data_IF_420601954013
#
_entry.id   IF_420601954013
#
_cell.length_a   1.000
_cell.length_b   1.000
_cell.length_c   1.000
_cell.angle_alpha   90.00
_cell.angle_beta   90.00
_cell.angle_gamma   90.00
#
_symmetry.space_group_name_H-M   'P 1'
#
loop_
_entity.id
_entity.type
_entity.pdbx_description
1 polymer ?
#
# COMPACT_ATOMS: atom_id res chain seq x y z
N UNK A 1 -52.81 -4.73 -31.46
CA UNK A 1 -52.09 -5.06 -30.91
C UNK A 1 -51.85 -3.74 -29.62
N UNK A 2 -52.53 -3.94 -28.63
CA UNK A 2 -52.78 -3.21 -27.34
C UNK A 2 -51.80 -2.56 -27.11
N UNK A 3 -50.83 -1.47 -27.46
CA UNK A 3 -49.86 -0.85 -27.31
C UNK A 3 -49.80 -0.16 -25.44
N UNK A 4 -51.16 -0.57 -24.87
CA UNK A 4 -50.97 -0.11 -23.78
C UNK A 4 -51.09 -1.12 -22.85
N UNK A 5 -51.23 -2.14 -23.29
CA UNK A 5 -51.09 -3.51 -22.22
C UNK A 5 -49.59 -4.18 -22.61
N UNK A 6 -48.62 -3.74 -23.43
CA UNK A 6 -47.35 -4.14 -23.82
C UNK A 6 -46.86 -2.93 -23.00
N UNK A 7 -47.15 -1.66 -22.42
CA UNK A 7 -46.13 -0.46 -21.87
C UNK A 7 -46.78 -0.57 -20.50
N UNK A 8 -47.90 -1.16 -19.88
CA UNK A 8 -48.34 -2.08 -18.74
C UNK A 8 -46.84 -3.10 -17.66
N UNK A 9 -47.10 -4.17 -18.73
CA UNK A 9 -46.13 -5.32 -18.61
C UNK A 9 -45.06 -4.81 -18.04
N UNK A 10 -44.18 -3.64 -19.49
CA UNK A 10 -42.83 -2.70 -18.98
C UNK A 10 -42.46 -2.10 -17.76
N UNK A 11 -43.50 -1.46 -17.59
CA UNK A 11 -43.50 -0.62 -16.15
C UNK A 11 -43.81 -1.80 -15.19
N UNK A 12 -44.55 -2.51 -14.77
CA UNK A 12 -44.71 -3.60 -13.78
C UNK A 12 -43.05 -4.62 -14.01
N UNK A 13 -43.01 -4.64 -14.72
CA UNK A 13 -41.43 -5.45 -14.82
C UNK A 13 -40.23 -4.74 -14.48
N UNK A 14 -40.21 -3.46 -15.11
CA UNK A 14 -39.45 -2.52 -14.19
C UNK A 14 -39.29 -1.95 -12.82
N UNK A 15 -40.85 -2.00 -12.54
CA UNK A 15 -40.31 -1.56 -10.80
C UNK A 15 -40.79 -2.66 -10.15
N UNK A 16 -40.72 -3.93 -10.57
CA UNK A 16 -40.22 -4.87 -10.14
C UNK A 16 -38.60 -5.43 -9.58
N UNK A 17 -38.21 -5.07 -11.01
CA UNK A 17 -36.60 -5.18 -11.15
C UNK A 17 -35.88 -3.77 -10.19
N UNK A 18 -36.43 -2.33 -10.39
CA UNK A 18 -35.73 -1.52 -9.56
C UNK A 18 -35.68 -1.91 -7.91
N UNK A 19 -36.93 -2.31 -7.42
CA UNK A 19 -37.56 -3.16 -5.99
C UNK A 19 -36.35 -4.04 -6.19
N UNK A 20 -35.94 -4.89 -6.92
CA UNK A 20 -34.86 -6.07 -6.31
C UNK A 20 -33.99 -5.70 -6.35
N UNK A 21 -33.10 -4.28 -7.51
CA UNK A 21 -32.48 -3.82 -7.06
C UNK A 21 -31.88 -3.16 -5.70
N UNK A 22 -32.71 -2.54 -5.47
CA UNK A 22 -32.94 -1.30 -4.31
C UNK A 22 -32.93 -2.45 -3.08
N UNK A 23 -33.54 -3.23 -2.89
CA UNK A 23 -33.30 -4.79 -2.29
C UNK A 23 -31.80 -5.23 -1.74
N UNK A 24 -31.26 -5.69 -2.75
CA UNK A 24 -29.93 -6.20 -3.37
C UNK A 24 -28.47 -5.43 -2.76
N UNK A 25 -29.03 -4.09 -3.44
CA UNK A 25 -28.21 -2.64 -2.74
C UNK A 25 -28.44 -2.49 -1.57
N UNK A 26 -29.60 -2.46 -0.79
CA UNK A 26 -29.63 -2.45 0.41
C UNK A 26 -29.24 -3.47 1.72
N UNK A 27 -29.10 -4.80 0.88
CA UNK A 27 -28.54 -6.34 1.69
C UNK A 27 -26.88 -5.86 1.38
N UNK A 28 -26.82 -5.59 0.18
CA UNK A 28 -25.06 -5.21 -0.19
C UNK A 28 -24.90 -4.03 0.64
N UNK A 29 -25.41 -3.20 1.53
CA UNK A 29 -24.57 -2.57 1.96
C UNK A 29 -25.05 -2.88 3.58
N UNK A 30 -26.15 -3.72 3.99
CA UNK A 30 -26.26 -4.26 4.90
C UNK A 30 -24.94 -5.15 5.63
N UNK A 31 -24.69 -6.26 4.05
CA UNK A 31 -23.49 -7.01 4.47
C UNK A 31 -22.22 -6.90 4.79
N UNK A 32 -22.52 -5.42 3.63
CA UNK A 32 -20.97 -4.47 4.18
C UNK A 32 -21.09 -3.66 5.64
N UNK A 33 -22.08 -3.70 6.27
CA UNK A 33 -22.45 -2.53 7.44
C UNK A 33 -22.22 -3.88 8.28
N UNK A 34 -22.50 -5.35 7.92
CA UNK A 34 -22.58 -5.80 9.34
C UNK A 34 -20.88 -6.34 10.29
N UNK A 35 -20.12 -5.17 9.78
CA UNK A 35 -18.96 -4.81 10.63
C UNK A 35 -19.72 -4.25 11.91
N UNK A 36 -20.16 -5.21 12.72
CA UNK A 36 -20.55 -5.07 14.52
C UNK A 36 -20.40 -3.72 14.76
N UNK A 37 -21.22 -2.54 14.53
CA UNK A 37 -21.34 -1.22 15.44
C UNK A 37 -21.75 -2.23 16.64
N UNK A 38 -20.98 -2.54 17.23
CA UNK A 38 -21.21 -3.09 18.88
C UNK A 38 -21.82 -1.78 19.92
N UNK A 39 -22.98 -1.57 20.22
CA UNK A 39 -23.17 -1.18 21.43
C UNK A 39 -21.97 -1.79 22.64
N UNK A 40 -21.03 -1.07 22.50
CA UNK A 40 -20.00 -1.90 23.73
C UNK A 40 -19.61 -0.18 24.36
N UNK A 41 -20.21 -0.37 25.68
CA UNK A 41 -20.08 1.05 26.72
C UNK A 41 -18.45 0.79 27.12
N UNK A 42 -17.32 0.01 26.86
CA UNK A 42 -16.83 -0.03 27.00
C UNK A 42 -15.76 0.25 25.78
N UNK A 43 -14.60 1.59 26.44
CA UNK A 43 -13.76 1.75 24.65
C UNK A 43 -12.52 0.66 24.08
N UNK A 44 -12.47 0.34 23.15
CA UNK A 44 -10.87 -0.22 22.76
C UNK A 44 -9.86 -0.33 23.41
N UNK A 45 -9.30 1.12 23.74
CA UNK A 45 -8.23 0.87 24.84
C UNK A 45 -8.51 -0.12 25.72
N UNK A 46 -9.23 -0.05 26.52
CA UNK A 46 -9.78 -0.74 27.77
C UNK A 46 -9.87 -2.11 27.36
N UNK A 47 -9.98 -2.57 26.40
CA UNK A 47 -10.49 -4.13 26.03
C UNK A 47 -9.33 -4.75 25.56
N UNK A 48 -8.82 -3.72 24.99
CA UNK A 48 -7.16 -4.54 24.40
C UNK A 48 -6.01 -4.36 25.49
N UNK A 49 -5.85 -3.51 26.84
CA UNK A 49 -5.22 -3.85 28.23
C UNK A 49 -6.03 -4.63 28.43
N UNK A 50 -7.36 -5.14 28.81
CA UNK A 50 -7.92 -6.54 29.19
C UNK A 50 -6.97 -7.81 28.36
N UNK A 51 -7.03 -7.66 27.49
CA UNK A 51 -6.43 -8.66 26.69
C UNK A 51 -4.74 -8.83 26.84
N UNK A 52 -4.40 -7.99 27.49
CA UNK A 52 -2.58 -7.67 27.62
C UNK A 52 -2.28 -7.42 26.18
N UNK A 53 -3.08 -6.68 25.02
CA UNK A 53 -2.26 -6.13 24.38
C UNK A 53 -1.77 -4.77 24.35
N UNK A 54 -0.63 -4.98 24.24
CA UNK A 54 0.15 -3.58 23.72
C UNK A 54 0.41 -2.75 22.75
N UNK A 55 0.38 -1.52 22.52
CA UNK A 55 0.73 -0.87 21.49
C UNK A 55 1.31 0.69 21.84
N UNK A 56 2.41 1.37 20.61
CA UNK A 56 2.47 2.37 21.14
C UNK A 56 1.86 3.28 20.33
N UNK A 57 2.36 4.51 21.12
CA UNK A 57 2.02 5.69 20.75
C UNK A 57 -0.01 6.24 20.60
N UNK A 58 -0.71 6.79 20.38
CA UNK A 58 -1.97 7.17 20.09
C UNK A 58 -2.66 6.31 18.88
N UNK A 59 -4.21 5.68 19.04
CA UNK A 59 -4.56 5.18 18.02
C UNK A 59 -5.82 6.30 17.89
N UNK A 60 -5.64 6.33 16.12
CA UNK A 60 -5.90 7.69 15.59
C UNK A 60 -7.74 7.41 15.41
N UNK A 61 -8.82 8.25 16.14
CA UNK A 61 -10.00 8.35 15.52
C UNK A 61 -10.49 9.51 14.49
N UNK A 62 -9.19 10.17 14.08
CA UNK A 62 -9.05 10.89 12.81
C UNK A 62 -10.12 10.06 11.14
N UNK A 63 -11.14 10.41 10.88
CA UNK A 63 -10.99 9.86 9.62
C UNK A 63 -10.13 10.79 8.97
N UNK A 64 -9.81 10.28 7.78
CA UNK A 64 -8.73 10.70 6.55
C UNK A 64 -10.06 10.02 5.40
N UNK A 65 -9.47 10.93 4.55
CA UNK A 65 -9.95 10.89 2.93
C UNK A 65 -9.01 10.32 2.03
N UNK A 66 -9.47 9.53 1.05
CA UNK A 66 -8.39 8.95 -0.01
C UNK A 66 -9.54 8.67 -1.08
N UNK A 67 -8.61 8.11 -2.36
CA UNK A 67 -9.57 7.90 -3.36
C UNK A 67 -9.39 6.38 -3.98
N UNK A 68 -10.03 5.93 -4.83
CA UNK A 68 -9.78 4.84 -6.03
C UNK A 68 -9.12 5.48 -7.10
N UNK A 69 -8.08 4.64 -7.16
CA UNK A 69 -6.98 5.46 -7.82
C UNK A 69 -6.63 4.35 -9.24
N UNK A 70 -6.08 4.95 -10.22
CA UNK A 70 -5.87 4.00 -11.55
C UNK A 70 -4.46 4.55 -12.03
N UNK A 71 -3.38 3.70 -11.88
CA UNK A 71 -2.01 3.75 -12.45
C UNK A 71 -1.66 3.09 -13.49
N UNK A 72 -0.39 3.38 -13.92
CA UNK A 72 0.17 2.75 -15.44
C UNK A 72 1.53 2.57 -14.66
N UNK A 73 2.34 1.21 -14.93
CA UNK A 73 4.01 0.78 -14.66
C UNK A 73 4.82 2.08 -15.83
N UNK A 74 5.56 2.67 -15.29
CA UNK A 74 6.13 3.55 -16.62
C UNK A 74 7.22 2.44 -17.07
N UNK A 75 7.51 2.49 -18.05
CA UNK A 75 8.64 2.14 -19.36
C UNK A 75 10.02 2.52 -18.55
N UNK A 76 10.68 2.31 -17.44
CA UNK A 76 11.55 2.17 -16.90
C UNK A 76 12.70 2.50 -17.80
N UNK A 77 12.86 1.67 -18.89
CA UNK A 77 13.82 1.63 -19.93
C UNK A 77 14.24 2.41 -21.08
N UNK A 78 12.94 3.05 -21.41
CA UNK A 78 12.95 4.21 -22.27
C UNK A 78 12.82 5.25 -21.78
N UNK A 79 12.53 5.55 -20.18
CA UNK A 79 12.89 7.01 -19.56
C UNK A 79 14.79 6.96 -19.38
N UNK A 80 15.17 5.97 -18.94
CA UNK A 80 16.75 5.84 -18.08
C UNK A 80 17.35 5.98 -19.75
N UNK A 81 17.18 5.43 -21.05
CA UNK A 81 17.66 5.74 -22.09
C UNK A 81 17.76 7.34 -22.69
N UNK A 82 16.49 8.05 -22.38
CA UNK A 82 16.33 9.92 -22.18
C UNK A 82 17.45 10.13 -21.32
N UNK A 83 17.33 9.53 -20.23
CA UNK A 83 17.85 10.44 -19.08
C UNK A 83 19.68 10.20 -19.07
N UNK A 84 20.00 9.01 -19.41
CA UNK A 84 21.73 8.84 -20.00
C UNK A 84 21.77 10.11 -20.95
N UNK A 85 20.71 10.30 -22.03
CA UNK A 85 21.80 10.97 -23.36
C UNK A 85 21.98 12.52 -22.35
N UNK A 86 20.72 12.89 -21.53
CA UNK A 86 21.32 14.22 -20.69
C UNK A 86 22.11 14.41 -19.78
N UNK A 87 22.38 12.99 -19.19
CA UNK A 87 23.35 12.78 -17.95
C UNK A 87 24.04 11.77 -18.00
N UNK A 88 25.41 11.99 -18.67
CA UNK A 88 26.14 10.82 -18.87
C UNK A 88 26.85 10.28 -17.70
N UNK A 89 27.13 10.25 -16.59
CA UNK A 89 27.53 10.17 -15.80
C UNK A 89 26.60 9.82 -14.02
N UNK A 90 27.61 9.43 -13.41
CA UNK A 90 26.49 8.77 -11.78
C UNK A 90 25.82 7.51 -11.90
N UNK A 91 25.91 6.84 -11.35
CA UNK A 91 25.13 5.56 -10.51
C UNK A 91 24.46 4.72 -11.62
N UNK A 92 23.24 5.54 -12.11
CA UNK A 92 22.41 5.48 -13.30
C UNK A 92 23.05 4.89 -14.91
N UNK A 93 24.58 5.26 -14.89
CA UNK A 93 25.31 4.98 -16.08
C UNK A 93 25.34 3.48 -16.58
N UNK A 94 25.64 2.58 -15.61
CA UNK A 94 26.28 1.24 -15.41
C UNK A 94 25.37 -0.14 -14.63
N UNK A 95 25.84 -1.01 -14.49
CA UNK A 95 25.38 -1.93 -13.71
C UNK A 95 23.56 -2.02 -13.18
N UNK A 96 22.83 -1.97 -14.23
CA UNK A 96 21.82 -1.43 -14.42
C UNK A 96 20.83 -2.99 -15.96
N UNK A 97 20.09 -3.65 -15.06
CA UNK A 97 19.17 -4.46 -15.51
C UNK A 97 17.98 -4.39 -15.88
N UNK A 98 17.08 -4.65 -16.52
CA UNK A 98 15.64 -4.56 -16.61
C UNK A 98 14.83 -6.21 -16.44
N UNK A 99 13.84 -7.13 -15.96
CA UNK A 99 12.74 -7.83 -15.42
C UNK A 99 11.61 -6.92 -16.38
N UNK A 100 11.52 -7.41 -17.88
CA UNK A 100 10.13 -6.54 -18.40
C UNK A 100 10.55 -4.88 -19.22
N UNK A 101 9.71 -4.23 -18.59
CA UNK A 101 10.18 -2.91 -19.05
C UNK A 101 9.61 -1.88 -17.86
N UNK A 102 9.11 -2.46 -16.72
CA UNK A 102 9.26 -1.80 -15.82
C UNK A 102 9.82 -1.82 -14.55
N UNK A 103 10.27 -2.48 -14.31
CA UNK A 103 11.23 -2.69 -12.98
C UNK A 103 12.40 -2.76 -13.83
N UNK A 104 13.51 -1.56 -12.96
CA UNK A 104 14.70 -1.22 -12.76
C UNK A 104 15.56 -1.83 -11.77
N UNK A 105 16.92 -2.70 -12.12
CA UNK A 105 17.38 -3.23 -10.97
C UNK A 105 18.77 -2.69 -10.96
N UNK A 106 19.56 -1.83 -10.10
CA UNK A 106 21.10 -1.15 -9.91
C UNK A 106 21.30 -2.15 -9.13
N UNK A 107 22.83 -2.67 -9.76
CA UNK A 107 23.74 -3.49 -8.44
C UNK A 107 24.79 -2.50 -8.52
N UNK A 108 25.23 -2.19 -7.12
CA UNK A 108 26.63 -1.50 -6.78
C UNK A 108 27.51 -2.49 -7.09
N UNK A 109 28.97 -1.82 -7.55
CA UNK A 109 30.12 -2.18 -7.43
C UNK A 109 30.57 -1.60 -6.05
N UNK A 110 32.18 -2.14 -6.12
CA UNK A 110 32.65 -2.29 -4.52
C UNK A 110 33.03 -1.23 -3.90
N UNK A 111 33.42 0.11 -4.95
CA UNK A 111 33.94 1.02 -5.10
C UNK A 111 32.62 2.11 -5.16
N UNK A 112 31.36 1.61 -5.08
CA UNK A 112 30.11 2.59 -5.34
C UNK A 112 29.42 2.12 -3.88
N UNK A 113 29.35 0.85 -3.65
CA UNK A 113 29.04 1.15 -2.09
C UNK A 113 29.74 1.23 -0.92
N UNK A 114 31.15 1.99 -1.35
CA UNK A 114 31.37 2.48 -0.59
C UNK A 114 31.57 3.82 -0.52
N UNK A 115 31.44 4.35 -1.23
CA UNK A 115 30.48 5.47 -1.31
C UNK A 115 29.27 5.71 -0.93
N UNK A 116 28.52 5.42 -1.48
CA UNK A 116 27.26 5.57 -1.18
C UNK A 116 26.85 4.32 0.14
N UNK A 117 26.52 5.15 1.48
CA UNK A 117 26.28 4.70 2.73
C UNK A 117 25.31 5.00 2.79
N UNK A 118 24.56 4.12 4.20
CA UNK A 118 23.81 4.94 4.57
C UNK A 118 23.93 4.81 6.22
N UNK A 119 23.86 5.94 6.69
CA UNK A 119 24.06 6.16 7.80
C UNK A 119 22.52 5.61 9.00
N UNK A 120 23.32 4.41 9.51
CA UNK A 120 22.20 3.71 10.47
C UNK A 120 20.94 3.86 11.57
N UNK A 121 21.48 5.03 11.92
CA UNK A 121 21.00 6.10 13.37
C UNK A 121 20.46 7.53 12.43
N UNK A 122 20.31 7.77 10.81
CA UNK A 122 19.85 8.31 10.14
C UNK A 122 19.00 7.84 9.25
N UNK A 123 18.93 6.72 8.74
CA UNK A 123 18.50 5.79 7.81
C UNK A 123 17.08 7.25 7.29
N UNK A 124 16.22 7.63 8.14
CA UNK A 124 15.53 8.25 6.68
C UNK A 124 16.20 9.87 6.38
N UNK A 125 17.15 10.56 6.75
CA UNK A 125 17.72 11.67 6.55
C UNK A 125 18.56 11.17 5.23
N UNK A 126 19.24 9.97 5.28
CA UNK A 126 20.67 9.86 4.29
C UNK A 126 19.87 8.76 3.32
N UNK A 127 18.72 8.38 3.08
CA UNK A 127 17.66 8.13 1.96
C UNK A 127 16.98 8.79 1.16
N UNK A 128 16.86 9.94 2.41
CA UNK A 128 16.33 11.07 1.09
C UNK A 128 16.96 11.76 0.66
N UNK A 129 18.30 12.29 1.34
CA UNK A 129 19.42 12.52 0.49
C UNK A 129 19.78 11.64 -0.79
N UNK A 130 19.82 10.17 -0.68
CA UNK A 130 20.17 9.68 -1.57
C UNK A 130 19.24 9.39 -3.00
N UNK A 131 18.38 9.17 -2.60
CA UNK A 131 16.94 9.62 -3.84
C UNK A 131 16.61 11.01 -4.42
N UNK A 132 16.63 12.20 -2.87
CA UNK A 132 17.33 13.30 -4.15
C UNK A 132 18.16 13.75 -4.47
N UNK A 133 19.33 13.11 -4.51
CA UNK A 133 20.73 13.27 -5.48
C UNK A 133 20.95 12.82 -7.27
N UNK A 134 20.80 13.94 -8.02
CA UNK A 134 20.61 13.78 -9.45
C UNK A 134 21.72 12.54 -9.84
N UNK A 135 21.16 12.25 -11.09
CA UNK A 135 21.90 10.99 -11.41
C UNK A 135 21.52 9.40 -10.11
N UNK A 136 21.08 8.98 -9.29
CA UNK A 136 21.10 7.97 -7.74
C UNK A 136 20.04 7.05 -8.57
N UNK A 137 18.78 7.88 -8.80
CA UNK A 137 17.56 7.10 -9.06
C UNK A 137 16.66 7.22 -10.33
N UNK A 138 15.81 6.88 -10.53
CA UNK A 138 15.21 7.65 -11.36
C UNK A 138 13.98 8.39 -10.57
N UNK A 139 13.40 9.50 -10.79
CA UNK A 139 12.29 9.93 -10.26
C UNK A 139 12.21 9.89 -8.78
N UNK A 140 13.50 10.59 -8.37
CA UNK A 140 13.74 10.18 -6.58
C UNK A 140 13.33 10.97 -5.63
N UNK A 141 13.00 11.99 -6.57
CA UNK A 141 11.79 12.80 -5.45
C UNK A 141 10.29 12.56 -5.64
N UNK A 142 9.84 11.64 -6.47
CA UNK A 142 8.63 11.39 -6.05
C UNK A 142 8.38 10.00 -5.06
N UNK A 143 9.55 9.53 -4.50
CA UNK A 143 9.88 8.54 -3.32
C UNK A 143 9.91 9.14 -2.25
N UNK A 144 9.46 8.37 -1.28
CA UNK A 144 9.57 8.42 0.23
C UNK A 144 10.16 7.37 1.54
N UNK A 145 10.67 7.29 2.06
CA UNK A 145 11.24 6.25 3.08
C UNK A 145 10.21 5.82 3.44
N UNK A 146 10.19 4.85 3.79
CA UNK A 146 8.31 3.79 4.50
C UNK A 146 9.20 2.90 5.20
N UNK A 147 9.84 3.46 6.60
CA UNK A 147 10.11 2.78 7.94
C UNK A 147 9.55 1.82 8.15
N UNK A 148 8.40 1.31 8.00
CA UNK A 148 7.21 0.62 8.81
C UNK A 148 7.43 -0.66 7.90
N UNK A 149 7.82 -0.95 6.61
CA UNK A 149 7.67 -1.60 5.34
C UNK A 149 9.20 -2.16 5.19
N UNK A 150 10.23 -1.34 5.88
CA UNK A 150 11.67 -2.02 5.50
C UNK A 150 12.17 -2.85 6.72
N UNK A 151 12.93 -3.78 6.21
CA UNK A 151 13.41 -4.59 7.39
C UNK A 151 15.13 -4.93 7.52
N UNK A 152 15.30 -4.25 9.05
CA UNK A 152 16.19 -3.82 9.46
C UNK A 152 17.18 -4.40 10.10
N UNK A 153 16.80 -5.75 10.52
CA UNK A 153 17.06 -6.79 11.34
C UNK A 153 17.25 -8.09 10.45
N UNK A 154 18.17 -8.72 11.09
CA UNK A 154 18.36 -10.10 10.14
C UNK A 154 19.29 -10.41 9.71
N UNK A 155 19.26 -11.24 8.69
CA UNK A 155 20.21 -11.61 7.92
C UNK A 155 20.42 -10.39 6.19
N UNK A 156 18.80 -10.34 5.74
CA UNK A 156 18.42 -9.52 4.84
C UNK A 156 18.18 -8.49 5.16
N UNK A 157 18.57 -7.08 5.01
CA UNK A 157 18.52 -6.20 5.31
C UNK A 157 17.93 -4.98 4.22
N UNK A 158 16.93 -4.90 4.14
CA UNK A 158 15.88 -4.18 2.94
C UNK A 158 15.51 -2.73 3.39
N UNK A 159 15.58 -1.81 2.94
CA UNK A 159 14.74 -0.50 2.95
C UNK A 159 14.24 0.08 1.77
N UNK A 160 12.52 -0.06 2.10
CA UNK A 160 11.59 0.21 1.19
C UNK A 160 11.60 2.31 1.32
N UNK A 161 11.19 2.34 -0.02
CA UNK A 161 10.95 3.84 -0.08
C UNK A 161 9.70 3.50 -1.40
N UNK A 162 8.63 4.58 -1.19
CA UNK A 162 7.50 4.40 -1.84
C UNK A 162 6.81 5.56 -2.66
N UNK A 163 6.26 5.77 -3.71
CA UNK A 163 5.70 6.92 -4.41
C UNK A 163 4.07 7.47 -3.05
N UNK A 164 4.07 8.43 -3.48
CA UNK A 164 3.02 8.55 -2.92
C UNK A 164 1.98 9.53 -3.77
N UNK A 165 0.76 9.53 -3.13
CA UNK A 165 -0.86 10.47 -3.77
C UNK A 165 -1.13 11.05 -2.43
N UNK A 166 -1.49 12.08 -2.34
CA UNK A 166 -2.01 13.10 -1.72
C UNK A 166 -1.52 13.40 -0.25
N UNK A 167 -0.31 12.51 0.02
CA UNK A 167 0.21 12.57 1.21
C UNK A 167 0.45 10.95 1.90
N UNK A 168 -0.77 10.14 1.21
CA UNK A 168 -0.67 8.63 1.49
C UNK A 168 0.22 7.99 0.51
N UNK A 169 1.37 7.18 0.99
CA UNK A 169 1.92 6.70 -0.30
C UNK A 169 1.62 5.26 -0.29
N UNK A 170 2.31 4.40 -1.45
CA UNK A 170 1.60 3.32 -1.35
C UNK A 170 2.77 2.05 -1.14
N UNK A 171 2.14 0.61 -1.02
CA UNK A 171 2.60 -0.06 -0.35
C UNK A 171 2.28 -1.15 -1.66
N UNK A 172 2.94 -1.34 -2.66
CA UNK A 172 2.97 -2.24 -3.90
C UNK A 172 4.09 -2.45 -5.20
N UNK A 173 4.30 -3.85 -5.36
CA UNK A 173 5.75 -3.99 -6.18
C UNK A 173 5.81 -3.08 -7.31
N UNK A 174 4.63 -2.56 -7.56
CA UNK A 174 4.49 -0.99 -8.79
C UNK A 174 5.13 0.08 -8.39
N UNK A 175 5.65 0.14 -7.27
CA UNK A 175 5.11 2.19 -6.87
C UNK A 175 6.42 2.11 -6.02
N UNK A 176 7.71 1.50 -6.13
CA UNK A 176 8.52 1.27 -4.72
C UNK A 176 9.86 1.17 -5.16
N UNK A 177 11.06 1.59 -4.24
CA UNK A 177 12.66 1.51 -4.33
C UNK A 177 12.84 0.48 -3.06
N UNK A 178 12.90 -0.56 -3.41
CA UNK A 178 13.60 -1.59 -2.42
C UNK A 178 14.98 -1.96 -2.49
N UNK A 179 16.04 -1.07 -1.61
CA UNK A 179 17.13 -1.31 -1.39
C UNK A 179 17.60 -2.60 -0.26
N UNK A 180 18.44 -2.71 -1.22
CA UNK A 180 19.16 -4.21 -0.43
C UNK A 180 20.27 -3.92 0.48
N UNK A 181 21.05 -4.10 1.67
CA UNK A 181 22.18 -3.35 1.68
C UNK A 181 22.48 -4.67 2.72
N UNK A 182 23.88 -3.95 3.26
CA UNK A 182 24.94 -5.16 3.86
C UNK A 182 25.22 -3.99 5.02
N UNK A 183 25.28 -4.74 6.58
CA UNK A 183 25.86 -3.77 7.92
C UNK A 183 27.09 -4.16 8.01
N UNK A 184 27.77 -2.75 8.11
CA UNK A 184 29.39 -2.48 8.34
C UNK A 184 29.69 -1.60 8.99
N UNK A 185 30.28 -1.41 10.15
CA UNK A 185 30.35 -0.68 10.79
C UNK A 185 29.59 0.54 11.32
N UNK A 186 28.62 0.23 11.84
CA UNK A 186 27.52 1.77 12.01
C UNK A 186 26.48 2.21 10.53
N UNK A 187 27.11 1.82 9.32
CA UNK A 187 26.28 1.88 8.37
C UNK A 187 25.62 0.38 7.39
N UNK A 188 24.99 1.24 6.81
CA UNK A 188 24.35 0.49 5.76
C UNK A 188 24.93 0.36 3.92
N UNK A 189 25.94 -0.37 3.00
CA UNK A 189 26.25 -0.10 2.54
C UNK A 189 24.74 -0.65 1.30
N UNK A 190 24.83 0.04 0.29
CA UNK A 190 23.58 -0.23 -0.59
C UNK A 190 24.60 -1.49 -1.44
N UNK A 191 23.77 -2.54 -1.78
CA UNK A 191 24.14 -3.48 -2.72
C UNK A 191 23.39 -3.77 -4.29
N UNK A 192 22.20 -3.69 -3.56
CA UNK A 192 21.60 -3.38 -4.98
C UNK A 192 20.23 -2.38 -4.52
N UNK A 193 19.57 -2.53 -6.20
CA UNK A 193 17.89 -1.28 -5.62
C UNK A 193 17.33 -2.00 -6.44
N UNK A 194 16.32 -2.64 -6.50
CA UNK A 194 14.80 -2.54 -7.62
C UNK A 194 14.01 -1.35 -7.11
N UNK A 195 13.34 -0.58 -8.58
CA UNK A 195 12.83 0.25 -8.72
C UNK A 195 11.94 0.06 -9.95
N UNK A 196 10.64 0.13 -9.50
CA UNK A 196 9.04 0.66 -10.32
C UNK A 196 8.69 1.99 -10.14
N UNK A 197 8.11 2.19 -10.76
CA UNK A 197 7.24 3.57 -10.91
C UNK A 197 5.54 3.67 -11.45
N UNK A 198 4.98 4.40 -10.91
CA UNK A 198 3.62 4.67 -11.51
C UNK A 198 3.77 6.03 -11.96
N UNK A 199 2.77 5.80 -13.41
CA UNK A 199 2.76 7.07 -13.98
C UNK A 199 1.13 6.67 -14.49
N UNK A 200 0.21 8.50 -14.97
CA UNK A 200 -0.79 8.51 -15.26
C UNK A 200 -2.21 8.02 -13.78
N UNK A 201 -1.18 8.69 -12.71
CA UNK A 201 -2.35 8.50 -11.76
C UNK A 201 -3.69 9.38 -12.04
N UNK A 202 -4.98 8.79 -11.77
CA UNK A 202 -6.24 9.13 -12.14
C UNK A 202 -7.24 9.00 -10.93
N UNK A 203 -7.89 9.19 -10.47
CA UNK A 203 -9.20 9.72 -9.53
C UNK A 203 -9.96 8.72 -10.26
N UNK A 204 -10.59 7.21 -10.33
CA UNK A 204 -11.52 6.62 -10.32
C UNK A 204 -12.65 7.35 -10.01
N UNK A 205 -12.98 8.02 -8.46
CA UNK A 205 -14.09 8.38 -8.23
C UNK A 205 -13.54 9.25 -7.05
N UNK A 206 -14.46 10.36 -6.99
CA UNK A 206 -14.31 11.28 -5.95
C UNK A 206 -14.11 11.28 -4.72
N UNK A 207 -13.09 11.82 -3.97
CA UNK A 207 -12.69 11.69 -2.83
C UNK A 207 -14.10 11.35 -1.78
N UNK A 208 -13.43 10.31 -1.06
CA UNK A 208 -14.54 9.41 0.13
C UNK A 208 -13.74 9.69 1.20
N UNK A 209 -14.51 9.83 2.54
CA UNK A 209 -13.97 9.56 3.82
C UNK A 209 -13.51 8.07 4.29
N UNK A 210 -12.59 7.99 4.87
CA UNK A 210 -11.91 6.45 5.19
C UNK A 210 -12.57 6.06 6.55
N UNK A 211 -12.56 5.07 6.33
CA UNK A 211 -12.61 4.69 8.09
C UNK A 211 -11.21 5.26 8.91
N UNK A 212 -10.96 5.27 9.80
CA UNK A 212 -10.12 5.70 10.57
C UNK A 212 -8.97 4.42 11.21
N UNK A 213 -8.07 4.84 12.03
CA UNK A 213 -7.36 3.52 12.75
C UNK A 213 -7.85 2.90 13.82
N UNK A 214 -8.98 3.76 14.34
CA UNK A 214 -8.99 3.05 15.68
C UNK A 214 -10.20 1.86 15.20
N UNK A 215 -11.41 2.60 13.98
CA UNK A 215 -12.17 1.45 13.50
C UNK A 215 -11.30 0.09 13.28
N UNK A 216 -9.99 0.29 11.96
CA UNK A 216 -9.62 -0.80 11.60
C UNK A 216 -9.29 -1.71 12.51
N UNK A 217 -8.53 -1.25 13.58
CA UNK A 217 -7.96 -1.94 14.96
C UNK A 217 -9.10 -2.51 15.39
N UNK A 218 -10.34 -2.50 16.20
CA UNK A 218 -11.69 -2.40 16.70
C UNK A 218 -11.95 -3.87 15.15
N UNK A 219 -11.63 -3.61 14.34
CA UNK A 219 -12.47 -4.55 13.50
C UNK A 219 -11.62 -5.86 13.20
N UNK A 220 -9.88 -5.81 13.09
CA UNK A 220 -9.00 -6.83 13.63
C UNK A 220 -9.30 -7.62 14.95
N UNK A 221 -9.93 -6.48 15.86
CA UNK A 221 -9.60 -7.40 17.10
C UNK A 221 -10.96 -7.79 17.39
N UNK A 222 -12.17 -7.52 16.72
CA UNK A 222 -13.32 -8.64 17.27
C UNK A 222 -13.63 -9.52 16.07
N UNK A 223 -12.53 -9.62 15.47
CA UNK A 223 -12.43 -10.75 14.22
C UNK A 223 -10.80 -11.73 14.77
N UNK A 224 -10.57 -11.48 15.90
CA UNK A 224 -9.26 -12.64 16.81
C UNK A 224 -8.04 -12.39 15.77
N UNK A 225 -8.27 -11.27 14.69
CA UNK A 225 -6.55 -11.02 13.87
C UNK A 225 -5.55 -10.15 15.25
N UNK A 226 -6.02 -9.91 16.39
CA UNK A 226 -5.33 -9.40 17.21
C UNK A 226 -5.38 -10.06 18.36
N UNK A 227 -4.21 -11.24 18.48
CA UNK A 227 -4.61 -12.21 19.63
C UNK A 227 -3.95 -11.25 20.89
N UNK A 228 -4.45 -12.55 22.01
CA UNK A 228 -4.46 -11.96 23.32
C UNK A 228 -2.99 -12.30 23.88
N UNK A 229 -2.02 -11.18 24.63
CA UNK A 229 -0.86 -11.00 25.31
C UNK A 229 0.14 -10.82 23.75
N UNK A 230 -0.73 -10.15 22.59
CA UNK A 230 0.16 -9.26 21.49
C UNK A 230 0.51 -7.85 21.76
N UNK A 231 1.55 -7.52 20.93
CA UNK A 231 1.70 -5.98 20.94
C UNK A 231 1.65 -5.93 19.47
N UNK A 232 0.77 -4.36 18.87
CA UNK A 232 0.41 -4.07 17.93
C UNK A 232 1.95 -3.12 17.62
N UNK A 233 3.15 -3.24 17.24
CA UNK A 233 3.89 -2.63 16.85
C UNK A 233 4.20 -1.51 15.87
N UNK A 234 3.83 -1.14 14.45
CA UNK A 234 3.22 -0.24 13.57
C UNK A 234 1.64 -0.31 13.19
N UNK A 235 1.48 0.85 13.02
CA UNK A 235 0.30 0.54 12.07
C UNK A 235 0.40 2.11 11.05
N UNK A 236 0.14 1.65 8.98
CA UNK A 236 0.16 2.36 8.52
C UNK A 236 -0.59 2.55 7.13
N UNK A 237 -1.18 3.64 6.71
CA UNK A 237 -2.12 4.02 5.73
C UNK A 237 -1.27 3.83 4.41
N UNK A 238 -1.64 2.76 3.28
CA UNK A 238 -0.90 2.93 2.36
C UNK A 238 -1.67 2.46 1.44
N UNK A 239 -1.52 2.78 -0.14
CA UNK A 239 -2.35 2.51 -1.14
C UNK A 239 -1.65 1.21 -1.49
N UNK A 240 -2.80 -0.04 -2.18
CA UNK A 240 -2.30 -0.91 -2.51
C UNK A 240 -2.97 -1.61 -3.47
N UNK A 241 -2.30 -2.26 -5.08
CA UNK A 241 -3.06 -2.90 -5.56
C UNK A 241 -4.09 -3.70 -5.56
N UNK A 242 -5.11 -3.57 -6.03
CA UNK A 242 -6.34 -4.86 -5.73
C UNK A 242 -7.09 -5.45 -6.82
N UNK A 243 -6.80 -4.56 -8.16
CA UNK A 243 -6.98 -5.51 -9.52
C UNK A 243 -6.09 -4.95 -10.28
N UNK A 244 -5.52 -5.65 -11.16
CA UNK A 244 -4.42 -5.49 -12.29
C UNK A 244 -5.44 -5.83 -13.75
N UNK A 245 -5.61 -5.04 -14.10
CA UNK A 245 -6.74 -4.30 -15.52
C UNK A 245 -5.69 -4.01 -16.88
N UNK A 246 -5.22 -5.28 -17.37
CA UNK A 246 -4.43 -4.98 -18.83
C UNK A 246 -3.36 -3.97 -18.10
N UNK A 247 -2.95 -2.73 -18.62
CA UNK A 247 -2.13 -2.13 -18.96
C UNK A 247 -2.39 -0.83 -17.30
N UNK A 248 -3.81 -0.85 -16.91
CA UNK A 248 -4.05 -0.26 -15.49
C UNK A 248 -4.17 -1.23 -14.49
N UNK A 249 -3.63 -0.46 -13.41
CA UNK A 249 -3.56 -1.06 -12.07
C UNK A 249 -4.62 -0.41 -11.13
N UNK A 250 -5.49 -1.09 -10.48
CA UNK A 250 -6.20 -0.40 -9.28
C UNK A 250 -6.01 -0.35 -8.04
N UNK A 251 -5.88 0.76 -7.47
CA UNK A 251 -5.62 0.95 -5.81
C UNK A 251 -6.39 1.73 -5.36
N UNK A 252 -6.69 1.20 -3.79
CA UNK A 252 -7.19 1.63 -2.82
C UNK A 252 -6.61 2.09 -1.67
N UNK A 253 -7.17 2.70 -0.59
CA UNK A 253 -6.20 2.44 0.36
C UNK A 253 -6.57 1.43 1.58
N UNK A 254 -5.34 1.12 2.07
CA UNK A 254 -5.14 -0.15 3.06
C UNK A 254 -4.75 0.26 4.54
N UNK A 255 -5.08 -0.18 5.63
CA UNK A 255 -4.66 0.14 6.71
C UNK A 255 -3.87 -1.48 6.51
N UNK A 256 -2.29 -1.38 7.32
CA UNK A 256 -1.66 -1.98 7.56
C UNK A 256 -1.24 -2.13 9.20
N UNK A 257 -1.64 -3.38 9.62
CA UNK A 257 -1.44 -2.97 11.27
C UNK A 257 -0.10 -4.56 11.27
N UNK A 258 1.11 -4.31 11.87
CA UNK A 258 2.01 -5.00 12.33
C UNK A 258 1.89 -5.58 13.83
N UNK A 259 1.52 -6.85 14.37
CA UNK A 259 1.32 -7.28 15.35
C UNK A 259 2.78 -8.69 15.74
N UNK A 260 2.91 -8.34 16.90
CA UNK A 260 4.09 -9.19 17.25
C UNK A 260 3.25 -9.96 18.13
N UNK A 261 3.04 -11.55 18.12
CA UNK A 261 2.52 -12.59 18.59
C UNK A 261 3.26 -12.91 20.23
N UNK A 262 2.69 -13.41 20.97
CA UNK A 262 3.37 -14.09 22.32
C UNK A 262 4.26 -14.74 21.89
N UNK A 263 4.28 -15.43 20.71
CA UNK A 263 5.54 -16.31 20.61
C UNK A 263 6.79 -15.31 19.32
N UNK A 264 6.94 -14.69 19.16
CA UNK A 264 7.49 -13.59 19.02
C UNK A 264 7.65 -13.53 17.27
N UNK A 265 6.66 -13.96 16.63
CA UNK A 265 6.19 -13.98 15.10
C UNK A 265 5.30 -12.74 14.91
N UNK A 266 5.83 -12.46 14.08
CA UNK A 266 5.18 -11.11 13.19
C UNK A 266 4.27 -10.65 12.12
N UNK A 267 3.33 -10.94 12.25
CA UNK A 267 2.30 -10.98 11.18
C UNK A 267 1.80 -9.10 11.00
N UNK A 268 1.84 -9.28 9.54
CA UNK A 268 1.22 -7.82 9.03
C UNK A 268 -0.29 -8.19 8.52
N UNK A 269 -1.63 -7.57 9.18
CA UNK A 269 -3.18 -7.77 9.02
C UNK A 269 -3.54 -6.47 8.12
N UNK A 270 -3.96 -6.69 6.94
CA UNK A 270 -4.89 -5.68 6.35
C UNK A 270 -6.41 -5.63 6.65
N UNK A 271 -6.54 -4.18 6.53
CA UNK A 271 -8.00 -3.71 6.36
C UNK A 271 -8.16 -2.33 5.54
N UNK A 272 -9.24 -3.08 4.44
CA UNK A 272 -9.77 -1.94 3.62
C UNK A 272 -10.42 -0.46 4.01
N UNK A 273 -9.50 0.52 3.81
CA UNK A 273 -10.01 1.83 4.31
C UNK A 273 -11.26 2.49 3.89
N UNK A 274 -12.20 1.46 3.26
CA UNK A 274 -13.02 1.99 2.27
C UNK A 274 -14.64 1.48 2.68
N UNK A 275 -13.99 0.36 3.09
CA UNK A 275 -14.90 -0.78 3.21
C UNK A 275 -14.53 -1.08 4.94
N UNK A 276 -13.80 -1.20 5.42
CA UNK A 276 -13.79 -1.75 6.68
C UNK A 276 -13.30 -3.26 7.13
N UNK A 277 -12.89 -3.66 5.79
CA UNK A 277 -13.15 -5.20 5.72
C UNK A 277 -11.60 -5.70 5.42
N UNK A 278 -11.22 -6.98 6.16
CA UNK A 278 -10.20 -7.35 6.38
C UNK A 278 -9.84 -8.22 5.14
N UNK A 279 -8.90 -8.15 4.65
CA UNK A 279 -8.35 -8.56 3.31
C UNK A 279 -7.10 -9.73 3.87
N UNK A 280 -7.28 -10.70 3.17
CA UNK A 280 -7.30 -11.97 3.71
C UNK A 280 -6.01 -12.93 2.30
N UNK A 281 -7.01 -11.90 1.01
CA UNK A 281 -5.86 -13.07 -0.08
C UNK A 281 -4.86 -11.32 -0.92
N UNK A 282 -3.37 -11.31 -0.97
CA UNK A 282 -3.10 -10.22 -1.59
C UNK A 282 -2.84 -11.29 -2.94
N UNK A 283 -3.32 -12.15 -3.22
CA UNK A 283 -3.45 -12.45 -4.68
C UNK A 283 -3.94 -11.13 -5.70
N UNK A 284 -3.88 -10.51 -6.20
CA UNK A 284 -4.24 -9.34 -7.23
C UNK A 284 -4.80 -10.10 -8.23
N UNK A 285 -5.57 -10.05 -8.67
CA UNK A 285 -6.30 -10.72 -9.53
C UNK A 285 -6.34 -10.18 -10.85
N UNK A 286 -5.82 -11.02 -11.55
CA UNK A 286 -5.47 -10.58 -13.09
C UNK A 286 -6.73 -10.76 -14.08
N UNK A 287 -6.93 -9.79 -14.54
CA UNK A 287 -8.29 -9.75 -15.69
C UNK A 287 -7.55 -10.06 -17.10
N UNK A 288 -7.93 -11.93 -17.25
CA UNK A 288 -7.41 -12.22 -18.81
C UNK A 288 -8.49 -11.93 -19.82
N UNK A 289 -8.11 -11.59 -20.99
CA UNK A 289 -9.42 -11.62 -22.10
C UNK A 289 -9.95 -13.24 -22.53
N UNK A 290 -11.44 -12.74 -22.73
CA UNK A 290 -11.52 -13.97 -23.88
C UNK A 290 -11.82 -13.91 -24.89
#
# INVERSE_FOLDING_TARGET
MDFKKIEWIFFLAFLGLNVFLFSSYHEAMNQENNVIRSDQTESLQNRLASDDISYSGNISSESKQGYYLSAEQSDLGTVLAQHRKKNPTGLLRSGITFDGLSTLTKTFTAEESEKYKIDNKQTKHSITEFLNSQNNVLYGDEYEFMSNFSTLEGNSLEIEASQSYEGIPFHDDTAEINFIVEKDDGVYKLTKYTQTHLTNIEQLREKMDLYSEEEAIQTLYVNNKIPSSSKILWRQLAYSCIVKVREKNVYVPIWYVAIETSDKSVQIESVNAFSNTIVTNNVVPKVEDN
#
